data_IF_242731917598
#
_entry.id   IF_242731917598
#
_cell.length_a   1.000
_cell.length_b   1.000
_cell.length_c   1.000
_cell.angle_alpha   90.00
_cell.angle_beta   90.00
_cell.angle_gamma   90.00
#
_symmetry.space_group_name_H-M   'P 1'
#
loop_
_entity.id
_entity.type
_entity.pdbx_description
1 polymer ?
#
# COMPACT_ATOMS: atom_id res chain seq x y z
N UNK A 1 -1.07 6.92 -11.78
CA UNK A 1 0.39 7.04 -13.18
C UNK A 1 0.09 8.65 -13.31
N UNK A 2 -0.85 9.69 -12.99
CA UNK A 2 -0.87 10.80 -13.73
C UNK A 2 -0.20 11.99 -13.04
N UNK A 3 0.09 12.73 -13.75
CA UNK A 3 1.16 13.88 -12.63
C UNK A 3 2.26 13.29 -12.58
N UNK A 4 2.49 13.60 -10.79
CA UNK A 4 3.99 13.01 -10.79
C UNK A 4 3.55 12.17 -9.37
N UNK A 5 4.22 10.28 -9.99
CA UNK A 5 3.33 9.76 -9.04
C UNK A 5 3.93 9.17 -7.20
N UNK A 6 4.94 9.17 -7.68
CA UNK A 6 5.91 9.72 -6.45
C UNK A 6 5.83 10.65 -5.34
N UNK A 7 5.11 11.66 -5.78
CA UNK A 7 5.06 13.12 -5.08
C UNK A 7 3.59 12.97 -4.72
N UNK A 8 2.24 12.61 -5.46
CA UNK A 8 1.37 11.71 -4.94
C UNK A 8 1.20 10.71 -4.19
N UNK A 9 2.28 9.61 -3.75
CA UNK A 9 2.23 8.55 -2.72
C UNK A 9 3.14 9.25 -1.33
N UNK A 10 3.75 10.38 -1.34
CA UNK A 10 4.14 11.41 -0.35
C UNK A 10 3.44 11.92 0.57
N UNK A 11 2.61 12.83 -0.28
CA UNK A 11 1.13 13.48 0.17
C UNK A 11 0.26 12.52 1.09
N UNK A 12 -0.04 10.99 -0.07
CA UNK A 12 -0.94 10.27 0.90
C UNK A 12 -0.15 10.04 2.33
N UNK A 13 0.71 9.51 2.09
CA UNK A 13 1.46 9.00 3.27
C UNK A 13 1.32 10.28 4.53
N UNK A 14 1.63 11.11 4.26
CA UNK A 14 1.63 12.70 5.08
C UNK A 14 0.20 12.37 5.69
N UNK A 15 -0.62 12.56 4.70
CA UNK A 15 -2.49 12.78 5.37
C UNK A 15 -2.37 11.60 5.71
N UNK A 16 -2.21 10.74 6.00
CA UNK A 16 -2.71 9.51 6.53
C UNK A 16 -2.18 9.59 7.94
N UNK A 17 -0.39 9.54 8.18
CA UNK A 17 0.74 9.89 9.36
C UNK A 17 -0.57 11.18 10.26
N UNK A 18 -0.40 12.46 9.30
CA UNK A 18 -1.64 13.49 10.38
C UNK A 18 -3.03 13.15 10.93
N UNK A 19 -3.90 11.90 9.92
CA UNK A 19 -5.24 11.83 10.52
C UNK A 19 -5.31 11.81 11.85
N UNK A 20 -5.78 12.07 12.87
CA UNK A 20 -5.92 12.07 14.59
C UNK A 20 -6.78 10.67 14.34
N UNK A 21 -6.16 9.45 15.24
CA UNK A 21 -6.80 8.44 15.66
C UNK A 21 -5.76 7.72 14.95
N UNK A 22 -4.73 7.50 13.93
CA UNK A 22 -4.24 7.04 13.37
C UNK A 22 -2.23 7.09 14.28
N UNK A 23 -1.89 6.09 14.75
CA UNK A 23 -0.50 6.23 15.24
C UNK A 23 0.74 5.15 14.85
N UNK A 24 1.58 5.20 15.13
CA UNK A 24 2.64 4.29 14.27
C UNK A 24 3.10 3.95 13.28
N UNK A 25 2.98 4.88 12.42
CA UNK A 25 2.91 4.53 11.09
C UNK A 25 4.16 4.09 10.02
N UNK A 26 4.17 2.90 9.50
CA UNK A 26 5.05 2.33 9.05
C UNK A 26 4.94 2.35 7.17
N UNK A 27 5.66 2.62 6.38
CA UNK A 27 5.43 2.59 4.64
C UNK A 27 6.72 1.33 4.70
N UNK A 28 6.59 0.80 3.42
CA UNK A 28 7.01 -0.07 2.94
C UNK A 28 7.86 0.47 1.80
N UNK A 29 9.24 0.63 1.18
CA UNK A 29 9.46 0.40 -0.14
C UNK A 29 8.67 1.14 -0.95
N UNK A 30 9.19 1.62 -1.24
CA UNK A 30 8.30 1.99 -3.26
C UNK A 30 8.58 1.15 -4.10
N UNK A 31 7.30 0.21 -4.91
CA UNK A 31 7.72 -0.56 -5.62
C UNK A 31 7.31 0.06 -7.18
N UNK A 32 7.46 -0.55 -8.02
CA UNK A 32 7.15 -0.29 -9.50
C UNK A 32 6.52 -1.77 -10.04
N UNK A 33 5.12 -1.27 -10.24
CA UNK A 33 4.17 -2.35 -11.05
C UNK A 33 3.97 -2.27 -12.31
N UNK A 34 3.72 -2.75 -13.03
CA UNK A 34 3.11 -3.45 -14.14
C UNK A 34 1.16 -3.23 -14.01
N UNK A 35 0.57 -2.24 -15.15
CA UNK A 35 -0.94 -2.33 -14.88
C UNK A 35 -1.34 -3.47 -14.89
N UNK A 36 -2.43 -3.71 -14.35
CA UNK A 36 -3.76 -5.04 -14.62
C UNK A 36 -4.01 -5.06 -15.71
N UNK A 37 -4.51 -5.97 -17.25
CA UNK A 37 -5.52 -5.75 -17.86
C UNK A 37 -5.21 -5.13 -18.97
N UNK A 38 -6.26 -4.78 -19.84
CA UNK A 38 -5.85 -4.72 -21.23
C UNK A 38 -5.59 -2.82 -21.78
N UNK A 39 -5.51 -2.54 -20.35
CA UNK A 39 -5.38 -0.95 -21.35
C UNK A 39 -3.94 -0.06 -21.42
N UNK A 40 -3.07 -0.12 -22.04
CA UNK A 40 -1.95 0.33 -22.41
C UNK A 40 -1.87 2.05 -21.33
N UNK A 41 -0.79 1.66 -20.54
CA UNK A 41 -0.77 2.98 -19.29
C UNK A 41 1.09 2.52 -18.27
N UNK A 42 1.38 4.05 -18.29
CA UNK A 42 2.68 3.61 -17.50
C UNK A 42 2.33 2.89 -16.52
N UNK A 43 4.05 2.19 -15.78
CA UNK A 43 3.65 1.43 -15.00
C UNK A 43 3.32 2.00 -13.41
N UNK A 44 2.67 1.99 -12.30
CA UNK A 44 2.32 2.30 -11.41
C UNK A 44 3.25 2.02 -10.36
N UNK A 45 3.41 3.24 -8.99
CA UNK A 45 4.05 2.89 -7.92
C UNK A 45 3.16 2.73 -7.14
N UNK A 46 3.70 1.83 -6.06
CA UNK A 46 2.84 1.47 -5.11
C UNK A 46 3.66 0.77 -3.80
N UNK A 47 2.71 0.95 -2.33
CA UNK A 47 3.59 1.20 -1.30
C UNK A 47 2.30 0.56 -0.70
N UNK A 48 2.98 -0.10 0.77
CA UNK A 48 1.87 -0.47 2.26
C UNK A 48 2.22 0.44 3.07
N UNK A 49 1.19 1.13 3.58
CA UNK A 49 1.25 1.50 5.15
C UNK A 49 0.43 0.36 5.84
N UNK A 50 1.36 0.27 7.02
CA UNK A 50 0.59 -0.08 8.34
C UNK A 50 0.73 0.51 9.66
N UNK A 51 -0.08 0.81 10.13
CA UNK A 51 -0.67 1.59 11.05
C UNK A 51 -1.41 1.05 12.52
N UNK A 52 -1.35 2.01 13.59
CA UNK A 52 -2.30 1.45 14.19
C UNK A 52 -3.50 2.59 14.46
N UNK A 53 -4.75 2.03 14.69
CA UNK A 53 -6.12 2.89 14.05
C UNK A 53 -6.72 2.74 15.47
N UNK A 54 -7.54 3.51 16.34
CA UNK A 54 -8.13 4.36 16.67
C UNK A 54 -9.89 4.45 15.87
N UNK A 55 -9.74 4.39 14.82
CA UNK A 55 -11.30 4.86 14.34
C UNK A 55 -11.47 3.84 13.38
N UNK A 56 -12.82 3.39 13.78
CA UNK A 56 -13.50 2.18 12.82
C UNK A 56 -13.26 1.97 11.41
N UNK A 57 -13.38 0.86 10.43
CA UNK A 57 -13.56 0.57 9.14
C UNK A 57 -14.29 1.42 8.54
N UNK A 58 -15.39 1.86 8.86
CA UNK A 58 -15.97 3.21 7.88
C UNK A 58 -15.44 4.51 7.84
N UNK A 59 -14.75 4.93 9.12
CA UNK A 59 -13.78 6.56 9.27
C UNK A 59 -12.77 6.29 8.02
N UNK A 60 -12.19 5.04 8.29
CA UNK A 60 -11.39 4.89 7.47
C UNK A 60 -11.25 4.80 6.32
N UNK A 61 -12.11 4.45 5.68
CA UNK A 61 -12.58 4.23 4.42
C UNK A 61 -13.16 5.54 4.00
N UNK A 62 -13.88 6.42 4.58
CA UNK A 62 -14.32 7.98 4.24
C UNK A 62 -13.07 8.70 4.03
N UNK A 63 -12.13 8.58 4.89
CA UNK A 63 -10.45 8.93 4.90
C UNK A 63 -9.74 8.63 3.83
N UNK A 64 -9.90 7.79 3.44
CA UNK A 64 -9.07 6.95 2.05
C UNK A 64 -9.75 7.61 0.67
N UNK A 65 -10.71 7.97 0.85
CA UNK A 65 -11.45 8.63 -0.32
C UNK A 65 -11.47 10.44 -0.46
N UNK A 66 -11.18 10.64 0.83
CA UNK A 66 -11.03 11.71 0.94
C UNK A 66 -9.35 12.88 0.55
N UNK A 67 -8.37 11.90 0.55
CA UNK A 67 -7.03 11.46 0.31
C UNK A 67 -7.13 11.24 -1.66
N UNK A 68 -8.14 10.54 -1.99
CA UNK A 68 -7.99 10.32 -2.74
C UNK A 68 -8.15 11.25 -3.80
N UNK A 69 -9.35 12.38 -3.29
CA UNK A 69 -10.24 13.29 -4.38
C UNK A 69 -9.33 14.25 -4.19
N UNK A 70 -8.34 14.49 -3.00
CA UNK A 70 -7.18 15.52 -2.74
C UNK A 70 -6.53 15.70 -4.33
N UNK A 71 -6.38 14.16 -4.42
CA UNK A 71 -5.39 14.20 -5.95
C UNK A 71 -6.11 14.06 -7.00
N UNK A 72 -7.27 14.43 -7.08
CA UNK A 72 -8.24 14.46 -8.54
C UNK A 72 -8.89 13.34 -8.87
N UNK A 73 -8.82 12.22 -8.27
CA UNK A 73 -9.42 10.84 -8.41
C UNK A 73 -11.00 11.28 -9.06
N UNK A 74 -11.27 10.98 -10.59
CA UNK A 74 -12.24 11.01 -11.52
C UNK A 74 -13.11 9.65 -10.70
N UNK A 75 -13.97 9.33 -10.15
CA UNK A 75 -14.65 8.14 -10.36
C UNK A 75 -15.96 7.27 -11.26
N UNK A 76 -15.79 8.69 -12.53
CA UNK A 76 -16.73 8.36 -13.02
C UNK A 76 -16.27 7.82 -14.41
N UNK A 77 -15.55 7.56 -14.44
CA UNK A 77 -14.92 6.40 -15.36
C UNK A 77 -13.92 4.89 -14.31
N UNK A 78 -14.93 4.01 -14.43
CA UNK A 78 -14.04 2.67 -14.02
C UNK A 78 -13.14 2.36 -14.81
N UNK A 79 -11.88 2.01 -14.09
CA UNK A 79 -10.47 1.51 -14.35
C UNK A 79 -10.03 2.93 -15.49
N UNK A 80 -10.47 3.67 -15.28
CA UNK A 80 -9.23 5.11 -16.19
C UNK A 80 -7.99 5.13 -15.09
N UNK A 81 -7.51 6.20 -15.69
CA UNK A 81 -5.95 6.59 -15.43
C UNK A 81 -6.22 7.02 -14.30
N UNK A 82 -5.67 6.90 -13.24
CA UNK A 82 -6.11 7.81 -11.77
C UNK A 82 -4.58 8.16 -11.72
N UNK A 83 -4.83 9.76 -10.40
CA UNK A 83 -3.68 9.82 -9.84
C UNK A 83 -3.16 9.21 -8.66
N UNK A 84 -4.19 8.47 -7.99
CA UNK A 84 -3.84 8.12 -6.55
C UNK A 84 -5.01 7.19 -6.24
N UNK A 85 -4.95 5.85 -5.92
CA UNK A 85 -5.60 4.69 -4.92
C UNK A 85 -5.11 4.79 -3.81
N UNK A 86 -6.08 4.42 -2.73
CA UNK A 86 -6.08 4.37 -1.27
C UNK A 86 -7.16 3.00 -1.28
N UNK A 87 -6.78 1.93 -1.16
CA UNK A 87 -7.65 0.77 -0.73
C UNK A 87 -7.36 0.47 1.00
N UNK A 88 -7.72 -0.26 1.60
CA UNK A 88 -8.14 -0.50 2.82
C UNK A 88 -8.35 -2.09 2.63
N UNK A 89 -6.90 -3.03 2.84
CA UNK A 89 -6.48 -4.22 2.88
C UNK A 89 -7.15 -4.75 3.93
N UNK A 90 -6.57 -4.18 5.25
CA UNK A 90 -6.91 -5.19 6.38
C UNK A 90 -7.13 -4.14 7.84
N UNK A 91 -7.85 -4.30 8.48
CA UNK A 91 -8.23 -4.01 9.85
C UNK A 91 -8.09 -4.58 10.87
N UNK A 92 -7.41 -4.95 11.60
CA UNK A 92 -7.44 -5.99 12.87
C UNK A 92 -7.79 -7.50 12.25
N UNK A 93 -8.95 -7.85 12.94
CA UNK A 93 -9.61 -9.11 12.49
C UNK A 93 -10.95 -9.29 11.96
N UNK A 94 -11.38 -7.89 11.98
CA UNK A 94 -12.60 -7.45 11.69
C UNK A 94 -12.89 -8.04 9.51
N UNK A 95 -14.08 -8.61 10.01
CA UNK A 95 -14.91 -8.79 8.32
C UNK A 95 -15.62 -8.18 8.38
N UNK A 96 -15.79 -7.39 7.40
CA UNK A 96 -16.88 -6.27 6.42
C UNK A 96 -17.53 -6.87 5.25
N UNK A 97 -18.42 -6.85 5.07
CA UNK A 97 -18.80 -7.12 3.81
C UNK A 97 -20.61 -6.28 3.33
N UNK A 98 -19.71 -5.28 3.13
CA UNK A 98 -20.93 -4.12 2.59
C UNK A 98 -20.41 -3.95 1.10
N UNK A 99 -21.64 -3.14 0.28
CA UNK A 99 -21.25 -2.59 -0.88
C UNK A 99 -20.08 -2.20 -1.26
N UNK A 100 -19.58 -1.07 -0.40
CA UNK A 100 -19.03 -0.40 -0.57
C UNK A 100 -17.40 -0.56 0.14
N UNK A 101 -17.52 -1.75 1.04
CA UNK A 101 -16.10 -1.88 2.05
C UNK A 101 -16.11 -3.60 1.63
N UNK A 102 -15.36 -4.52 1.17
CA UNK A 102 -14.95 -5.78 2.35
C UNK A 102 -13.72 -5.99 2.48
N UNK A 103 -13.57 -6.35 4.05
CA UNK A 103 -12.71 -6.38 4.57
C UNK A 103 -11.83 -8.05 5.20
N UNK A 104 -11.46 -8.21 5.00
CA UNK A 104 -10.07 -8.13 4.81
C UNK A 104 -10.55 -7.86 2.75
N UNK A 105 -9.98 -7.30 2.36
CA UNK A 105 -9.76 -7.04 0.99
C UNK A 105 -9.72 -8.19 -0.29
N UNK A 106 -10.89 -8.16 -1.52
CA UNK A 106 -11.26 -9.62 -1.57
C UNK A 106 -9.66 -10.47 -2.27
N UNK A 107 -9.14 -9.34 -3.48
CA UNK A 107 -8.19 -9.96 -3.70
C UNK A 107 -6.67 -10.01 -3.16
N UNK A 108 -6.12 -9.23 -2.25
CA UNK A 108 -5.22 -9.13 -1.48
C UNK A 108 -4.31 -10.39 -1.25
N UNK A 109 -4.56 -11.52 -1.49
CA UNK A 109 -3.99 -13.14 -1.20
C UNK A 109 -3.36 -13.50 -2.39
N UNK A 110 -3.94 -12.61 -3.33
CA UNK A 110 -3.57 -13.16 -4.96
C UNK A 110 -2.41 -12.05 -5.85
N UNK A 111 -2.07 -10.68 -4.94
CA UNK A 111 -1.51 -9.29 -5.62
C UNK A 111 -0.54 -9.55 -4.84
N UNK A 112 1.04 -9.70 -5.79
CA UNK A 112 2.02 -9.46 -5.19
C UNK A 112 2.52 -8.17 -4.95
N UNK A 113 2.06 -6.86 -5.45
CA UNK A 113 2.26 -5.66 -5.50
C UNK A 113 1.08 -5.19 -3.98
N UNK A 114 0.73 -6.00 -3.14
CA UNK A 114 -0.10 -5.68 -2.07
C UNK A 114 1.20 -6.73 -1.19
N UNK A 115 1.35 -8.22 -1.20
CA UNK A 115 2.42 -9.19 -0.17
C UNK A 115 3.59 -8.58 -0.19
N UNK A 116 4.27 -8.44 -1.08
CA UNK A 116 5.81 -8.30 -1.13
C UNK A 116 5.56 -7.09 -0.37
N UNK A 117 5.23 -5.56 -0.61
CA UNK A 117 5.53 -4.44 -0.09
C UNK A 117 5.16 -4.79 1.47
N UNK A 118 3.52 -5.20 1.90
CA UNK A 118 3.55 -5.70 3.17
C UNK A 118 3.99 -6.63 3.70
N UNK A 119 4.63 -7.37 3.54
CA UNK A 119 6.02 -8.73 3.94
C UNK A 119 6.87 -7.61 5.02
N UNK A 120 7.41 -6.66 3.86
CA UNK A 120 8.38 -5.71 3.87
C UNK A 120 8.32 -4.76 5.39
N UNK A 121 7.02 -3.98 5.11
CA UNK A 121 6.68 -2.99 6.39
C UNK A 121 5.99 -3.84 7.47
N UNK A 122 5.81 -5.22 7.47
CA UNK A 122 5.10 -6.12 9.02
C UNK A 122 5.59 -7.53 8.54
N UNK A 123 6.79 -8.23 8.80
CA UNK A 123 7.33 -9.73 8.48
C UNK A 123 6.29 -10.98 8.83
N UNK A 124 5.79 -10.42 10.27
CA UNK A 124 4.76 -11.47 11.16
C UNK A 124 3.00 -11.02 10.64
N UNK A 125 3.01 -9.88 9.46
CA UNK A 125 1.54 -9.81 9.66
C UNK A 125 1.17 -11.38 8.97
N UNK A 126 -0.13 -11.25 9.28
CA UNK A 126 -1.33 -12.89 8.77
C UNK A 126 -2.32 -11.85 7.93
N UNK A 127 -3.28 -12.67 7.05
CA UNK A 127 -3.91 -11.94 6.37
C UNK A 127 -4.97 -12.98 6.69
N UNK A 128 -6.15 -12.66 7.27
CA UNK A 128 -6.97 -13.20 8.11
C UNK A 128 -7.93 -14.15 6.70
N UNK A 129 -8.08 -15.76 6.93
CA UNK A 129 -8.40 -16.64 6.68
C UNK A 129 -7.40 -17.12 5.62
N UNK A 130 -6.23 -16.26 5.06
CA UNK A 130 -5.07 -16.99 3.97
C UNK A 130 -4.00 -17.25 5.18
N UNK A 131 -4.01 -16.92 6.09
CA UNK A 131 -2.49 -16.86 6.58
C UNK A 131 -1.10 -16.28 6.73
N UNK A 132 -0.05 -16.68 6.66
CA UNK A 132 1.01 -15.33 7.21
C UNK A 132 1.63 -14.73 5.70
N UNK A 133 1.72 -13.36 5.59
CA UNK A 133 2.13 -12.95 4.56
C UNK A 133 3.37 -12.99 3.75
N UNK A 134 4.44 -13.50 5.01
CA UNK A 134 5.94 -14.16 4.21
C UNK A 134 5.28 -15.79 3.30
N UNK A 135 4.16 -16.57 3.91
CA UNK A 135 4.02 -17.46 3.35
C UNK A 135 3.07 -16.98 1.55
N UNK A 136 2.39 -16.37 1.94
CA UNK A 136 1.92 -15.99 0.68
C UNK A 136 2.93 -15.64 -0.51
N UNK A 137 4.01 -15.22 0.37
CA UNK A 137 5.08 -14.48 -1.26
C UNK A 137 5.41 -15.56 -1.42
N UNK A 138 6.26 -16.45 -0.81
CA UNK A 138 7.17 -17.42 -0.69
C UNK A 138 6.21 -18.59 -1.76
N UNK A 139 4.66 -17.99 -2.22
CA UNK A 139 3.90 -19.63 -2.74
C UNK A 139 4.56 -18.92 -4.47
N UNK A 140 4.62 -17.89 -4.57
CA UNK A 140 4.70 -17.48 -6.04
C UNK A 140 6.11 -17.76 -6.26
N UNK A 141 5.87 -17.54 -7.67
CA UNK A 141 7.35 -17.86 -8.51
C UNK A 141 8.48 -16.71 -8.45
N UNK A 142 9.05 -16.82 -8.30
CA UNK A 142 10.29 -16.44 -7.81
C UNK A 142 10.96 -15.27 -9.00
N UNK A 143 11.11 -15.55 -10.19
CA UNK A 143 11.28 -15.08 -11.18
C UNK A 143 10.10 -14.16 -11.70
N UNK A 144 8.85 -14.72 -11.58
CA UNK A 144 7.81 -13.90 -11.72
C UNK A 144 7.62 -13.02 -10.70
N UNK A 145 7.63 -12.98 -9.78
CA UNK A 145 7.77 -12.40 -8.56
C UNK A 145 8.68 -11.16 -8.48
N UNK A 146 9.74 -11.16 -9.35
CA UNK A 146 11.01 -9.77 -9.54
C UNK A 146 10.47 -9.28 -10.52
N UNK A 147 9.96 -9.94 -11.08
CA UNK A 147 9.91 -8.97 -12.87
C UNK A 147 8.26 -8.16 -12.65
N UNK A 148 7.26 -8.69 -11.77
CA UNK A 148 5.84 -8.07 -11.69
C UNK A 148 6.09 -6.53 -10.28
N UNK A 149 7.40 -7.07 -9.64
CA UNK A 149 7.15 -6.47 -8.35
C UNK A 149 8.36 -5.66 -8.21
N UNK A 150 9.09 -4.39 -8.74
CA UNK A 150 10.58 -4.01 -8.91
C UNK A 150 10.33 -2.43 -8.10
N UNK A 151 11.75 -3.04 -7.14
CA UNK A 151 12.01 -1.57 -6.62
C UNK A 151 12.35 -0.13 -6.93
N UNK A 152 11.56 0.92 -6.30
CA UNK A 152 11.41 2.01 -7.18
C UNK A 152 13.12 2.64 -6.47
N UNK A 153 13.62 3.56 -7.23
CA UNK A 153 14.93 4.42 -7.26
C UNK A 153 14.86 5.57 -5.74
N UNK A 154 13.33 5.68 -5.64
CA UNK A 154 13.16 6.72 -4.24
C UNK A 154 12.17 6.17 -3.14
N UNK A 155 12.54 6.48 -2.14
CA UNK A 155 11.76 5.86 -1.16
C UNK A 155 11.12 7.21 -0.22
N UNK A 156 9.83 6.89 0.48
CA UNK A 156 9.25 8.08 1.38
C UNK A 156 9.87 8.68 2.44
N UNK A 157 9.83 9.76 2.10
CA UNK A 157 11.00 10.71 3.34
C UNK A 157 9.67 11.52 4.58
N UNK A 158 8.97 11.03 5.46
CA UNK A 158 7.96 12.11 5.91
C UNK A 158 8.19 12.18 7.36
N UNK A 159 7.98 13.14 7.59
CA UNK A 159 8.22 13.55 9.74
C UNK A 159 7.03 12.13 9.93
N UNK A 160 7.81 11.22 11.23
CA UNK A 160 6.75 11.02 12.15
C UNK A 160 6.41 9.52 10.99
N UNK A 161 6.74 8.93 10.17
CA UNK A 161 6.76 7.77 9.60
C UNK A 161 8.08 7.17 9.54
N UNK A 162 7.67 5.77 9.85
CA UNK A 162 9.03 4.46 9.59
C UNK A 162 9.06 3.82 8.42
N UNK A 163 10.39 3.86 7.98
CA UNK A 163 10.33 3.48 6.23
C UNK A 163 10.88 2.20 6.83
N UNK A 164 10.33 0.94 6.30
CA UNK A 164 10.74 -0.38 6.72
C UNK A 164 11.55 -1.13 4.99
N UNK A 165 11.99 -1.98 5.50
CA UNK A 165 12.98 -3.23 4.62
C UNK A 165 14.02 -2.75 4.43
N UNK A 166 14.77 -3.01 3.28
CA UNK A 166 16.60 -2.99 2.74
C UNK A 166 16.89 -1.70 3.32
N UNK A 167 15.81 -0.34 3.08
CA UNK A 167 16.51 0.78 3.52
C UNK A 167 16.89 0.93 4.86
N UNK A 168 16.04 0.31 5.58
CA UNK A 168 16.81 0.62 7.24
C UNK A 168 17.80 -0.28 7.12
N UNK A 169 18.29 -1.08 6.44
CA UNK A 169 19.61 -2.09 6.93
C UNK A 169 20.53 -1.15 6.49
N UNK A 170 20.46 -0.55 5.17
CA UNK A 170 21.45 0.42 4.50
C UNK A 170 21.71 1.77 5.36
N UNK A 171 20.93 2.67 5.94
CA UNK A 171 21.15 3.25 6.68
C UNK A 171 21.75 3.11 8.26
N UNK A 172 21.45 2.01 8.72
CA UNK A 172 22.41 1.66 9.80
C UNK A 172 23.50 0.94 9.52
N UNK A 173 24.15 0.33 8.40
CA UNK A 173 25.46 0.73 8.03
C UNK A 173 26.40 1.81 7.95
N UNK A 174 25.79 2.83 7.51
CA UNK A 174 26.80 4.01 7.46
C UNK A 174 26.67 5.35 8.64
N UNK A 175 26.02 4.87 9.28
CA UNK A 175 26.29 5.06 11.06
C UNK A 175 27.46 4.67 11.57
N UNK A 176 28.03 3.64 11.12
CA UNK A 176 28.55 2.52 12.49
C UNK A 176 30.59 3.52 12.24
#
# INVERSE_FOLDING_TARGET
>A
NMGDPFAHLRDAVRLIAETPGIHDVVVSPVYVTAPIGGVEQDDFLNLIVVATSDLPPSVLLERAHVIEAAHGRDHTIPNGPRTLDVDLIRVGDETVTTDELTLPHPRAHKRAFVLVPWRDADPEAELPGYGRIADLVASFDADELADAVKPYSRQIDVAGVTVAGEWDERHDEEDV
#
